data_IF_578849294944
#
_entry.id   IF_578849294944
#
_cell.length_a   1.000
_cell.length_b   1.000
_cell.length_c   1.000
_cell.angle_alpha   90.00
_cell.angle_beta   90.00
_cell.angle_gamma   90.00
#
_symmetry.space_group_name_H-M   'P 1'
#
loop_
_entity.id
_entity.type
_entity.pdbx_description
1 polymer ?
#
# COMPACT_ATOMS: atom_id res chain seq x y z
N UNK A 1 21.02 -22.69 -23.99
CA UNK A 1 21.88 -22.65 -22.96
C UNK A 1 21.25 -21.30 -21.92
N UNK A 2 20.30 -21.93 -21.17
CA UNK A 2 19.62 -20.20 -20.10
C UNK A 2 20.31 -20.56 -19.15
N UNK A 3 21.94 -20.07 -18.91
CA UNK A 3 22.15 -19.75 -17.59
C UNK A 3 21.83 -18.43 -16.75
N UNK A 4 21.28 -18.57 -15.68
CA UNK A 4 20.90 -17.29 -15.67
C UNK A 4 21.82 -16.51 -14.25
N UNK A 5 22.42 -17.22 -13.65
CA UNK A 5 23.63 -17.09 -13.24
C UNK A 5 24.60 -17.50 -12.66
N UNK A 6 25.92 -17.10 -12.76
CA UNK A 6 27.12 -17.59 -12.30
C UNK A 6 27.96 -16.49 -10.73
N UNK A 7 27.91 -17.23 -10.02
CA UNK A 7 28.10 -16.82 -8.72
C UNK A 7 29.31 -17.60 -8.13
N UNK A 8 30.40 -16.97 -7.65
CA UNK A 8 31.69 -17.32 -7.05
C UNK A 8 31.54 -17.29 -5.84
N UNK A 9 31.69 -18.35 -4.87
CA UNK A 9 31.69 -18.64 -3.86
C UNK A 9 32.54 -19.41 -2.47
N UNK A 10 33.09 -19.29 -1.51
CA UNK A 10 33.79 -20.55 -0.75
C UNK A 10 33.27 -21.37 -0.26
N UNK A 11 33.25 -22.27 -0.39
CA UNK A 11 33.09 -23.57 0.09
C UNK A 11 33.42 -23.51 1.68
N UNK A 12 33.02 -24.26 2.86
CA UNK A 12 33.11 -24.30 3.87
C UNK A 12 33.08 -26.35 4.20
N UNK A 13 33.89 -26.54 5.05
CA UNK A 13 33.94 -27.95 5.29
C UNK A 13 32.46 -28.38 6.17
N UNK A 14 32.04 -29.05 5.84
CA UNK A 14 30.50 -29.95 6.62
C UNK A 14 31.70 -30.96 7.82
N UNK A 15 30.59 -30.66 9.17
CA UNK A 15 31.05 -31.51 10.43
C UNK A 15 30.56 -33.13 10.34
N UNK A 16 29.65 -33.34 9.97
CA UNK A 16 29.17 -35.07 8.82
C UNK A 16 29.25 -35.09 7.49
N UNK A 17 29.42 -36.21 7.15
CA UNK A 17 29.33 -36.44 5.62
C UNK A 17 27.84 -36.25 5.32
N UNK A 18 27.37 -35.50 4.38
CA UNK A 18 26.38 -35.97 3.94
C UNK A 18 26.25 -36.63 2.39
N UNK A 19 25.89 -37.85 2.45
CA UNK A 19 25.16 -38.62 1.29
C UNK A 19 24.53 -38.24 0.15
N UNK A 20 23.54 -37.47 0.43
CA UNK A 20 22.62 -37.25 -0.69
C UNK A 20 22.63 -35.85 -0.33
N UNK A 21 22.47 -34.80 -1.94
CA UNK A 21 22.29 -33.45 -2.14
C UNK A 21 21.25 -32.66 -1.43
N UNK A 22 21.48 -31.62 -0.42
CA UNK A 22 20.55 -31.14 0.37
C UNK A 22 20.61 -29.75 -0.18
N UNK A 23 19.43 -29.08 0.27
CA UNK A 23 19.37 -27.13 0.08
C UNK A 23 18.85 -27.01 1.46
N UNK A 24 19.33 -26.04 2.21
CA UNK A 24 18.91 -25.51 3.21
C UNK A 24 18.71 -24.10 3.40
N UNK A 25 17.92 -23.26 3.74
CA UNK A 25 18.01 -21.92 3.88
C UNK A 25 18.10 -21.53 5.05
N UNK A 26 19.18 -20.81 5.50
CA UNK A 26 19.82 -20.00 6.44
C UNK A 26 19.87 -18.64 6.65
N UNK A 27 19.61 -17.89 7.58
CA UNK A 27 20.02 -16.52 7.98
C UNK A 27 18.66 -15.75 7.21
N UNK A 28 17.51 -16.21 7.55
CA UNK A 28 16.61 -15.91 7.22
C UNK A 28 15.91 -14.02 7.48
N UNK A 29 16.08 -13.34 6.41
CA UNK A 29 15.47 -11.91 6.27
C UNK A 29 14.39 -11.36 5.97
N UNK A 30 13.66 -10.28 6.08
CA UNK A 30 12.88 -9.42 4.97
C UNK A 30 12.90 -9.66 3.64
N UNK A 31 14.32 -9.87 3.23
CA UNK A 31 14.49 -9.40 1.57
C UNK A 31 15.75 -10.63 1.80
N UNK A 32 16.11 -11.03 1.64
CA UNK A 32 17.53 -12.47 1.84
C UNK A 32 17.69 -13.38 2.65
N UNK A 33 18.10 -14.93 1.72
CA UNK A 33 18.35 -15.77 2.76
C UNK A 33 19.50 -16.38 2.66
N UNK A 34 20.28 -17.36 2.95
CA UNK A 34 21.73 -17.80 2.34
C UNK A 34 20.98 -19.53 2.28
N UNK A 35 21.55 -19.81 0.77
CA UNK A 35 20.85 -20.43 0.35
C UNK A 35 22.31 -21.82 0.60
N UNK A 36 22.29 -22.80 1.30
CA UNK A 36 23.40 -23.63 1.24
C UNK A 36 23.24 -24.86 0.74
N UNK A 37 24.40 -25.46 -0.28
CA UNK A 37 24.09 -26.52 -0.82
C UNK A 37 25.12 -27.27 -0.19
N UNK A 38 24.31 -28.72 0.26
CA UNK A 38 25.32 -29.78 1.24
C UNK A 38 25.60 -30.95 0.28
N UNK A 39 26.42 -30.98 0.41
CA UNK A 39 26.85 -32.61 -0.15
C UNK A 39 28.07 -33.15 -0.07
N UNK A 40 28.30 -34.63 0.42
CA UNK A 40 29.47 -35.25 1.35
C UNK A 40 30.46 -34.28 2.08
N UNK A 41 30.87 -33.74 1.68
CA UNK A 41 31.88 -32.53 2.73
C UNK A 41 32.21 -31.61 2.80
N UNK A 42 31.50 -30.99 1.71
CA UNK A 42 31.25 -29.67 1.35
C UNK A 42 30.02 -28.94 1.43
N UNK A 43 29.93 -27.97 2.24
CA UNK A 43 28.76 -26.89 2.17
C UNK A 43 29.25 -25.34 1.18
N UNK A 44 28.35 -25.12 0.58
CA UNK A 44 28.42 -24.11 -0.31
C UNK A 44 27.44 -23.25 -0.29
N UNK A 45 27.83 -22.35 0.53
CA UNK A 45 26.37 -21.48 0.64
C UNK A 45 26.54 -19.73 -0.11
N UNK A 46 25.82 -19.69 -0.70
CA UNK A 46 25.28 -18.48 -1.54
C UNK A 46 24.23 -17.62 -0.96
N UNK A 47 24.22 -16.05 -1.00
CA UNK A 47 23.55 -15.04 -0.50
C UNK A 47 22.57 -15.32 -1.93
N UNK A 48 21.05 -14.81 -1.11
CA UNK A 48 19.90 -14.65 -2.01
C UNK A 48 19.12 -13.24 -1.60
N UNK A 49 19.33 -12.03 -2.37
CA UNK A 49 18.64 -11.01 -2.04
C UNK A 49 17.98 -10.34 -3.24
N UNK A 50 16.90 -10.21 -2.54
CA UNK A 50 15.53 -9.38 -3.67
C UNK A 50 16.24 -7.59 -2.89
N UNK A 51 15.90 -6.77 -4.02
CA UNK A 51 16.00 -5.56 -3.93
C UNK A 51 15.28 -4.91 -4.15
N UNK A 52 14.63 -3.55 -3.61
CA UNK A 52 13.72 -3.09 -4.65
C UNK A 52 13.99 -2.79 -5.95
N UNK A 53 15.20 -2.55 -6.76
CA UNK A 53 15.70 -2.88 -8.19
C UNK A 53 15.47 -3.72 -8.83
N UNK A 54 15.49 -4.77 -7.64
CA UNK A 54 15.19 -6.09 -8.47
C UNK A 54 13.54 -6.77 -8.70
N UNK A 55 12.87 -6.01 -7.93
CA UNK A 55 11.66 -6.32 -7.73
C UNK A 55 10.62 -5.21 -8.82
N UNK A 56 11.10 -3.95 -9.15
CA UNK A 56 11.34 -2.87 -10.22
C UNK A 56 11.34 -3.48 -11.53
N UNK A 57 12.34 -4.40 -12.09
CA UNK A 57 13.09 -4.57 -13.14
C UNK A 57 12.38 -6.53 -13.54
N UNK A 58 11.62 -6.42 -12.34
CA UNK A 58 10.32 -7.41 -12.78
C UNK A 58 9.02 -7.29 -12.70
N UNK A 59 8.64 -5.89 -11.99
CA UNK A 59 7.45 -5.42 -12.63
C UNK A 59 7.25 -4.88 -13.79
N UNK A 60 8.27 -4.25 -14.39
CA UNK A 60 8.69 -3.80 -15.95
C UNK A 60 8.59 -5.08 -16.93
N UNK A 61 8.80 -6.09 -16.52
CA UNK A 61 8.92 -7.28 -17.25
C UNK A 61 7.50 -7.64 -17.10
N UNK A 62 6.17 -7.91 -16.39
CA UNK A 62 5.22 -8.26 -15.97
C UNK A 62 4.32 -7.32 -17.45
N UNK A 63 4.89 -5.53 -16.76
CA UNK A 63 4.11 -4.46 -17.23
C UNK A 63 4.43 -4.55 -19.47
N UNK A 64 5.39 -5.42 -19.41
CA UNK A 64 5.53 -5.46 -21.04
C UNK A 64 4.56 -6.67 -21.48
N UNK A 65 4.34 -7.59 -20.42
CA UNK A 65 3.14 -8.67 -20.96
C UNK A 65 1.64 -8.22 -20.83
N UNK A 66 0.94 -9.00 -20.53
CA UNK A 66 -0.66 -9.27 -19.92
C UNK A 66 -0.61 -7.66 -19.39
N UNK A 67 -0.34 -7.46 -18.19
CA UNK A 67 -0.40 -6.80 -17.59
C UNK A 67 -0.32 -4.97 -18.09
N UNK A 68 0.19 -4.89 -19.08
CA UNK A 68 0.35 -3.33 -19.80
C UNK A 68 -1.89 -3.06 -19.82
N UNK A 69 -2.56 -4.39 -19.96
CA UNK A 69 -4.13 -3.86 -20.22
C UNK A 69 -4.83 -4.06 -19.42
N UNK A 70 -4.40 -3.54 -18.46
CA UNK A 70 -4.89 -3.57 -16.86
C UNK A 70 -4.80 -2.59 -16.20
N UNK A 71 -5.66 -1.81 -15.62
CA UNK A 71 -5.33 -0.33 -15.11
C UNK A 71 -5.22 -0.43 -13.80
N UNK A 72 -5.04 -1.99 -13.07
CA UNK A 72 -4.80 -2.59 -11.98
C UNK A 72 -3.25 -2.47 -11.88
N UNK A 73 -2.72 -3.61 -12.66
CA UNK A 73 -1.55 -3.72 -12.42
C UNK A 73 -0.12 -2.49 -12.55
N UNK A 74 -0.45 -1.71 -13.89
CA UNK A 74 -0.69 -0.48 -13.79
C UNK A 74 0.10 0.20 -12.67
N UNK A 75 -1.00 0.39 -12.25
CA UNK A 75 -1.57 1.29 -10.78
C UNK A 75 -0.84 0.77 -9.69
N UNK A 76 -0.31 -0.71 -9.72
CA UNK A 76 0.25 -1.01 -8.73
C UNK A 76 1.50 -0.85 -8.77
N UNK A 77 2.41 -1.08 -10.15
CA UNK A 77 3.40 -0.86 -10.77
C UNK A 77 4.07 0.71 -10.08
N UNK A 78 2.78 1.75 -10.60
CA UNK A 78 2.92 2.93 -9.91
C UNK A 78 3.34 3.56 -8.67
N UNK A 79 2.17 2.49 -7.76
CA UNK A 79 2.53 2.49 -6.42
C UNK A 79 3.45 2.19 -6.08
N UNK A 80 4.05 1.14 -6.78
CA UNK A 80 5.53 0.63 -5.90
C UNK A 80 6.19 1.57 -6.26
N UNK A 81 6.80 2.28 -7.15
CA UNK A 81 7.68 3.66 -7.24
C UNK A 81 7.32 4.34 -6.34
N UNK A 82 6.01 4.55 -6.32
CA UNK A 82 5.97 5.67 -5.61
C UNK A 82 6.35 5.22 -3.92
N UNK A 83 6.16 4.06 -3.34
CA UNK A 83 6.09 3.27 -1.59
C UNK A 83 7.57 3.24 -1.48
N UNK A 84 8.03 2.66 -2.54
CA UNK A 84 9.79 2.52 -2.32
C UNK A 84 10.68 3.82 -3.12
N UNK A 85 9.86 5.21 -3.29
CA UNK A 85 10.72 6.09 -3.67
C UNK A 85 11.48 6.07 -5.21
N UNK A 86 11.89 5.28 -5.58
CA UNK A 86 12.05 4.10 -6.88
C UNK A 86 11.76 4.73 -8.33
N UNK A 87 12.71 5.11 -8.79
CA UNK A 87 12.22 5.44 -10.34
C UNK A 87 10.44 6.14 -10.65
N UNK A 88 10.03 7.21 -9.99
CA UNK A 88 9.48 7.72 -9.58
C UNK A 88 8.79 8.33 -11.19
N UNK A 89 9.32 8.86 -12.19
CA UNK A 89 9.10 9.11 -13.21
C UNK A 89 8.47 7.84 -14.13
N UNK A 90 9.35 6.75 -14.16
CA UNK A 90 8.62 5.37 -14.36
C UNK A 90 7.19 5.15 -14.11
N UNK A 91 7.13 5.40 -12.65
CA UNK A 91 6.10 4.93 -12.13
C UNK A 91 4.74 6.07 -12.35
N UNK A 92 5.02 7.38 -13.56
CA UNK A 92 4.39 8.57 -13.45
C UNK A 92 3.61 7.95 -14.69
N UNK A 93 4.47 7.36 -15.41
CA UNK A 93 4.14 6.95 -16.89
C UNK A 93 3.16 5.57 -16.56
N UNK A 94 3.58 5.09 -15.90
CA UNK A 94 2.29 3.40 -15.61
C UNK A 94 1.24 4.10 -15.04
N UNK A 95 1.43 5.48 -14.11
CA UNK A 95 0.19 5.79 -13.80
C UNK A 95 -1.33 6.73 -15.11
N UNK A 96 -0.19 7.02 -15.49
CA UNK A 96 -0.50 7.62 -17.53
C UNK A 96 -1.47 6.81 -18.27
N UNK A 97 -0.67 5.80 -17.89
CA UNK A 97 -1.00 4.56 -18.91
C UNK A 97 -2.45 3.57 -18.29
N UNK A 98 -2.33 3.59 -17.03
CA UNK A 98 -3.73 2.84 -16.44
C UNK A 98 -4.51 4.17 -16.28
N UNK A 99 -4.50 5.06 -16.33
CA UNK A 99 -5.66 6.31 -16.71
C UNK A 99 -6.49 5.93 -18.02
N UNK A 100 -5.43 5.94 -19.10
CA UNK A 100 -5.69 5.45 -20.43
C UNK A 100 -6.40 4.33 -20.71
N UNK A 101 -6.33 3.16 -19.62
CA UNK A 101 -6.72 1.80 -19.85
C UNK A 101 -8.07 2.31 -19.21
N UNK A 102 -8.52 2.59 -18.02
CA UNK A 102 -9.53 3.19 -17.42
C UNK A 102 -9.63 3.92 -16.32
N UNK A 103 -9.89 5.38 -16.27
CA UNK A 103 -9.57 6.48 -15.69
C UNK A 103 -10.78 6.45 -14.48
N UNK A 104 -9.90 6.29 -13.19
CA UNK A 104 -10.58 6.08 -11.64
C UNK A 104 -9.91 6.91 -11.12
N UNK A 105 -10.87 7.07 -9.74
CA UNK A 105 -10.46 7.60 -8.55
C UNK A 105 -8.71 7.31 -8.08
N UNK A 106 -8.25 5.87 -8.15
CA UNK A 106 -7.44 4.88 -7.65
C UNK A 106 -6.19 5.74 -8.43
N UNK A 107 -6.41 5.24 -9.68
CA UNK A 107 -4.97 5.63 -10.51
C UNK A 107 -4.55 7.53 -11.13
N UNK A 108 -5.72 8.44 -10.63
CA UNK A 108 -5.83 9.72 -10.22
C UNK A 108 -4.94 10.22 -9.12
N UNK A 109 -5.10 9.26 -8.17
CA UNK A 109 -5.04 9.53 -7.08
C UNK A 109 -3.45 9.30 -6.71
N UNK A 110 -2.93 7.90 -7.49
CA UNK A 110 -1.74 7.66 -6.89
C UNK A 110 -0.68 8.54 -7.98
N UNK A 111 -1.57 9.23 -9.24
CA UNK A 111 -0.96 10.13 -10.33
C UNK A 111 0.11 11.89 -9.45
N UNK A 112 -1.66 11.80 -8.32
CA UNK A 112 -1.16 12.99 -7.47
C UNK A 112 -0.02 12.84 -6.66
N UNK A 113 0.18 11.73 -5.67
CA UNK A 113 1.06 11.50 -5.24
C UNK A 113 2.80 11.50 -5.91
N UNK A 114 2.61 10.59 -7.41
CA UNK A 114 3.79 10.65 -7.81
C UNK A 114 4.00 12.47 -8.33
N UNK A 115 3.09 12.86 -8.84
CA UNK A 115 3.41 14.31 -9.28
C UNK A 115 4.00 14.83 -7.92
N UNK A 116 3.46 14.63 -7.06
CA UNK A 116 3.99 15.80 -5.64
C UNK A 116 5.59 15.61 -4.75
N UNK A 117 5.68 13.97 -5.26
CA UNK A 117 6.72 13.48 -4.96
C UNK A 117 8.19 13.90 -6.12
N UNK A 118 7.83 14.11 -6.89
CA UNK A 118 8.73 14.58 -8.55
C UNK A 118 8.67 16.23 -8.23
N UNK A 119 7.63 17.06 -7.19
CA UNK A 119 7.36 18.81 -6.92
C UNK A 119 6.95 19.31 -8.31
N UNK A 120 6.18 18.55 -8.67
CA UNK A 120 4.57 19.34 -10.24
C UNK A 120 3.52 19.07 -9.35
N UNK A 121 3.46 20.44 -8.61
CA UNK A 121 2.80 20.46 -7.91
C UNK A 121 1.05 20.92 -8.76
N UNK A 122 1.11 22.30 -9.93
CA UNK A 122 0.21 22.50 -10.11
C UNK A 122 -0.22 21.43 -10.82
N UNK A 123 0.28 20.58 -11.71
CA UNK A 123 -0.47 19.27 -12.42
C UNK A 123 -0.78 18.26 -11.40
N UNK A 124 -0.51 18.55 -10.43
CA UNK A 124 -0.92 17.27 -9.50
C UNK A 124 -2.27 18.06 -8.43
N UNK A 125 -2.38 19.47 -8.06
CA UNK A 125 -3.79 19.71 -8.09
C UNK A 125 -4.66 19.47 -9.23
N UNK A 126 -4.38 19.97 -10.66
CA UNK A 126 -5.12 19.32 -11.65
C UNK A 126 -5.45 18.32 -11.63
N UNK A 127 -4.91 17.23 -11.82
CA UNK A 127 -5.44 15.84 -10.90
C UNK A 127 -5.78 15.71 -10.48
N UNK A 128 -5.77 16.20 -9.35
CA UNK A 128 -6.74 15.77 -8.15
C UNK A 128 -7.96 16.54 -8.21
N UNK A 129 -8.14 17.32 -9.04
CA UNK A 129 -9.62 17.76 -8.74
C UNK A 129 -10.24 17.29 -10.12
N UNK A 130 -9.25 16.64 -10.71
CA UNK A 130 -10.26 15.25 -11.55
C UNK A 130 -10.54 14.03 -10.58
N UNK A 131 -9.32 13.59 -10.17
CA UNK A 131 -9.62 12.31 -9.47
C UNK A 131 -10.99 13.37 -8.22
N UNK A 132 -11.12 14.29 -7.66
CA UNK A 132 -12.23 14.54 -6.76
C UNK A 132 -13.88 14.12 -7.27
N UNK A 133 -13.90 14.78 -8.88
CA UNK A 133 -15.25 14.39 -9.08
C UNK A 133 -15.44 12.82 -9.37
N UNK A 134 -14.40 11.79 -9.34
CA UNK A 134 -14.78 10.81 -9.49
C UNK A 134 -14.80 9.88 -8.09
N UNK A 135 -14.48 10.21 -7.40
CA UNK A 135 -14.13 10.14 -5.76
C UNK A 135 -15.99 9.09 -5.71
N UNK A 136 -15.44 8.05 -5.06
CA UNK A 136 -16.40 7.39 -3.98
C UNK A 136 -16.30 7.95 -2.61
N UNK A 137 -17.45 7.38 -1.58
CA UNK A 137 -17.32 7.51 0.18
C UNK A 137 -15.99 6.98 0.57
N UNK A 138 -15.90 5.76 0.22
CA UNK A 138 -14.63 4.50 0.30
C UNK A 138 -13.69 4.79 0.12
N UNK A 139 -13.38 5.26 -1.28
CA UNK A 139 -12.15 5.62 -2.33
C UNK A 139 -11.39 6.90 -1.46
N UNK A 140 -12.33 8.37 -1.14
CA UNK A 140 -12.05 9.19 -0.79
C UNK A 140 -11.58 8.79 1.01
N UNK A 141 -12.56 8.04 1.45
CA UNK A 141 -11.98 8.08 3.07
C UNK A 141 -10.78 7.12 3.20
N UNK A 142 -10.49 6.13 2.37
CA UNK A 142 -9.42 5.10 2.39
C UNK A 142 -8.10 6.02 2.01
N UNK A 143 -8.27 7.50 1.03
CA UNK A 143 -7.14 7.74 0.81
C UNK A 143 -6.90 8.87 2.02
N UNK A 144 -7.95 9.60 2.78
CA UNK A 144 -7.37 9.97 3.98
C UNK A 144 -6.92 8.76 4.65
N UNK A 145 -7.26 8.33 5.07
CA UNK A 145 -6.37 6.69 5.86
C UNK A 145 -5.47 6.76 5.57
N UNK A 146 -4.85 6.90 4.05
CA UNK A 146 -3.50 6.26 3.75
C UNK A 146 -2.36 7.41 4.09
N UNK A 147 -3.08 8.90 3.98
CA UNK A 147 -2.42 9.97 4.73
C UNK A 147 -1.94 9.81 5.96
N UNK A 148 -3.41 9.48 7.00
CA UNK A 148 -2.81 9.53 8.68
C UNK A 148 -1.93 8.36 8.74
N UNK A 149 -1.68 7.23 7.78
CA UNK A 149 -0.67 5.91 8.07
C UNK A 149 0.56 6.82 7.48
N UNK A 150 0.89 7.66 6.48
CA UNK A 150 1.74 8.21 6.20
C UNK A 150 2.38 9.24 6.99
N UNK A 151 1.67 9.44 8.12
CA UNK A 151 2.10 10.46 9.23
C UNK A 151 1.74 12.14 8.69
N UNK A 152 0.88 12.03 7.47
CA UNK A 152 0.09 13.57 7.10
C UNK A 152 -0.83 13.04 7.75
N UNK A 153 -1.25 13.20 8.83
CA UNK A 153 -2.26 13.56 10.26
C UNK A 153 -3.33 14.68 9.46
N UNK A 154 -2.85 16.12 9.48
CA UNK A 154 -3.77 16.59 9.42
C UNK A 154 -4.43 16.76 7.92
N UNK A 155 -3.60 16.91 6.74
CA UNK A 155 -4.38 16.63 5.52
C UNK A 155 -4.87 15.47 5.20
N UNK A 156 -4.92 13.81 6.11
CA UNK A 156 -5.86 13.25 6.03
C UNK A 156 -7.06 13.37 6.94
N UNK A 157 -6.81 14.74 7.74
CA UNK A 157 -7.98 14.63 8.46
C UNK A 157 -8.98 16.08 7.77
N UNK A 158 -8.08 16.67 6.87
CA UNK A 158 -8.95 17.76 5.71
C UNK A 158 -9.76 16.87 4.93
N UNK A 159 -9.16 15.47 4.62
CA UNK A 159 -10.18 14.56 3.45
C UNK A 159 -11.09 14.21 4.10
N UNK A 160 -11.44 13.83 5.48
CA UNK A 160 -12.40 13.27 6.70
C UNK A 160 -13.53 14.48 6.36
N UNK A 161 -12.94 15.95 6.48
CA UNK A 161 -13.90 16.57 6.41
C UNK A 161 -14.64 16.63 4.94
N UNK A 162 -14.17 16.54 4.08
CA UNK A 162 -14.35 16.57 2.50
C UNK A 162 -15.72 14.94 2.50
N UNK A 163 -14.83 14.08 3.08
CA UNK A 163 -16.09 13.20 3.34
C UNK A 163 -17.29 13.02 3.46
N UNK A 164 -17.14 13.64 5.21
CA UNK A 164 -18.38 14.13 5.81
C UNK A 164 -18.90 15.23 5.12
N UNK A 165 -18.95 15.81 4.52
CA UNK A 165 -19.20 17.01 3.28
C UNK A 165 -20.03 16.35 2.07
N UNK A 166 -19.29 15.45 1.63
CA UNK A 166 -20.11 15.23 0.83
C UNK A 166 -20.81 13.67 0.73
N UNK A 167 -20.33 13.07 1.71
CA UNK A 167 -21.61 11.68 1.30
C UNK A 167 -21.82 11.60 3.20
N UNK A 168 -22.90 12.71 3.48
CA UNK A 168 -22.70 12.78 5.41
C UNK A 168 -24.02 11.57 5.82
N UNK A 169 -24.98 10.65 5.02
CA UNK A 169 -25.35 9.84 5.59
C UNK A 169 -24.81 8.45 4.62
N UNK A 170 -23.25 8.37 4.51
CA UNK A 170 -22.78 6.78 3.88
C UNK A 170 -22.11 6.51 5.14
N UNK A 171 -22.12 5.22 4.86
CA UNK A 171 -21.13 4.47 6.16
C UNK A 171 -20.36 5.25 6.39
N UNK A 172 -18.95 5.39 5.13
CA UNK A 172 -18.11 6.28 5.25
C UNK A 172 -17.73 7.64 5.53
N UNK A 173 -19.13 8.61 5.33
CA UNK A 173 -19.41 9.87 5.71
C UNK A 173 -19.60 9.92 7.46
N UNK A 174 -20.13 9.20 7.77
CA UNK A 174 -20.67 9.14 9.57
C UNK A 174 -19.13 8.20 10.17
N UNK A 175 -18.22 7.43 9.76
CA UNK A 175 -16.73 7.35 9.94
C UNK A 175 -16.54 8.36 9.74
N UNK A 176 -15.72 9.05 8.81
CA UNK A 176 -15.46 10.21 8.60
C UNK A 176 -15.82 11.35 9.79
N UNK A 177 -17.27 11.86 10.04
CA UNK A 177 -17.48 12.73 10.87
C UNK A 177 -16.82 12.35 12.87
N UNK A 178 -16.88 11.16 12.74
CA UNK A 178 -16.64 10.39 13.86
C UNK A 178 -15.26 10.75 14.22
N UNK A 179 -14.45 10.35 13.12
CA UNK A 179 -12.80 10.96 13.17
C UNK A 179 -12.31 12.35 13.08
N UNK A 180 -13.25 13.29 12.95
CA UNK A 180 -12.67 14.63 12.53
C UNK A 180 -13.73 15.29 14.32
N UNK A 181 -14.57 14.62 14.72
CA UNK A 181 -15.25 14.96 15.83
C UNK A 181 -14.41 14.39 17.39
N UNK A 182 -13.47 13.09 17.14
CA UNK A 182 -12.24 12.91 18.04
C UNK A 182 -11.19 13.26 17.96
N UNK A 183 -11.06 14.03 16.93
CA UNK A 183 -9.81 15.11 16.85
C UNK A 183 -9.87 16.38 17.48
N UNK A 184 -11.22 16.52 17.79
CA UNK A 184 -12.30 17.61 18.12
C UNK A 184 -11.61 17.54 19.73
N UNK A 185 -11.81 16.41 20.16
CA UNK A 185 -12.31 15.44 21.17
C UNK A 185 -13.56 15.66 22.21
N UNK A 186 -14.49 15.97 20.77
CA UNK A 186 -15.87 15.58 21.02
C UNK A 186 -16.01 14.03 21.28
N UNK A 187 -15.41 13.53 22.36
CA UNK A 187 -15.74 11.87 21.84
C UNK A 187 -17.15 11.33 22.37
N UNK A 188 -18.16 11.95 22.80
CA UNK A 188 -19.65 11.66 22.92
C UNK A 188 -19.95 11.64 21.43
N UNK A 189 -19.61 12.62 20.71
CA UNK A 189 -20.36 13.02 19.31
C UNK A 189 -19.40 11.87 18.15
N UNK A 190 -18.38 11.76 18.55
CA UNK A 190 -17.77 10.79 17.77
C UNK A 190 -18.24 9.44 17.55
N UNK A 191 -18.49 8.82 19.13
CA UNK A 191 -19.25 7.24 18.83
C UNK A 191 -20.93 7.08 18.66
N UNK A 192 -21.38 8.78 18.72
CA UNK A 192 -22.34 8.58 18.24
C UNK A 192 -22.82 8.82 16.30
N UNK A 193 -21.65 8.83 16.13
CA UNK A 193 -21.16 8.62 14.25
C UNK A 193 -20.77 7.58 14.31
N UNK A 194 -20.32 6.72 15.08
CA UNK A 194 -19.34 5.85 14.56
C UNK A 194 -20.62 4.44 15.17
N UNK A 195 -21.52 4.79 15.73
CA UNK A 195 -22.83 4.12 15.97
C UNK A 195 -23.82 4.27 14.51
N UNK A 196 -23.90 4.98 14.21
CA UNK A 196 -24.68 5.17 12.88
C UNK A 196 -24.22 4.77 11.85
N UNK A 197 -22.96 4.93 11.68
CA UNK A 197 -22.01 4.08 10.91
C UNK A 197 -22.49 2.82 10.65
N UNK A 198 -22.09 1.96 11.95
CA UNK A 198 -22.68 0.77 12.29
C UNK A 198 -24.17 0.47 12.08
N UNK A 199 -24.77 1.16 12.13
CA UNK A 199 -26.50 0.62 12.05
C UNK A 199 -27.14 0.91 10.45
N UNK A 200 -26.13 1.54 9.78
CA UNK A 200 -26.57 1.99 8.41
C UNK A 200 -25.73 0.51 7.37
N UNK A 201 -24.38 0.11 7.96
CA UNK A 201 -23.83 -1.17 7.75
C UNK A 201 -24.51 -2.18 7.16
N UNK A 202 -24.54 -2.66 5.83
CA UNK A 202 -25.19 -3.89 5.42
C UNK A 202 -24.13 -5.40 5.73
N UNK A 203 -23.06 -5.08 5.73
CA UNK A 203 -22.60 -6.43 5.95
C UNK A 203 -22.11 -6.81 7.85
N UNK A 204 -22.48 -7.61 8.31
CA UNK A 204 -21.97 -8.14 9.82
C UNK A 204 -20.36 -8.35 10.22
N UNK A 205 -19.62 -8.24 9.35
CA UNK A 205 -17.96 -8.41 9.26
C UNK A 205 -18.01 -6.60 9.55
N UNK A 206 -18.40 -5.51 8.68
CA UNK A 206 -18.07 -4.02 8.69
C UNK A 206 -19.12 -3.91 9.98
N UNK A 207 -20.36 -3.92 10.82
CA UNK A 207 -20.73 -4.10 11.83
C UNK A 207 -19.38 -4.00 12.90
N UNK A 208 -19.21 -5.35 12.96
CA UNK A 208 -18.11 -5.80 13.87
C UNK A 208 -16.92 -5.38 13.80
N UNK A 209 -16.47 -4.52 13.21
CA UNK A 209 -15.43 -3.68 12.46
C UNK A 209 -15.37 -1.89 13.55
N UNK A 210 -16.41 -1.92 13.55
CA UNK A 210 -16.77 -0.76 14.49
C UNK A 210 -16.97 -0.89 15.60
N UNK A 211 -17.06 -1.71 16.15
CA UNK A 211 -17.05 -2.04 17.61
C UNK A 211 -15.75 -1.58 18.18
N UNK A 212 -14.62 -1.63 18.08
CA UNK A 212 -13.43 -1.44 18.62
C UNK A 212 -12.88 -0.11 18.15
N UNK A 213 -13.92 0.40 17.73
CA UNK A 213 -13.98 2.46 17.43
C UNK A 213 -14.66 2.71 18.53
N UNK A 214 -16.21 2.35 18.33
CA UNK A 214 -16.91 3.11 19.64
C UNK A 214 -16.48 2.80 21.03
N UNK A 215 -16.23 1.61 21.17
CA UNK A 215 -15.70 1.11 22.31
C UNK A 215 -14.79 2.10 22.87
N UNK A 216 -13.44 2.27 21.73
CA UNK A 216 -12.40 3.11 22.25
C UNK A 216 -13.05 5.17 22.75
N UNK A 217 -13.79 4.91 21.60
CA UNK A 217 -14.33 6.44 21.60
C UNK A 217 -15.45 6.69 23.11
N UNK A 218 -15.95 5.43 23.45
CA UNK A 218 -16.81 5.47 24.86
C UNK A 218 -15.79 5.98 25.84
N UNK A 219 -14.40 5.26 25.68
CA UNK A 219 -13.34 5.17 26.62
C UNK A 219 -12.29 7.21 26.69
N UNK A 220 -13.07 7.49 25.92
CA UNK A 220 -12.64 8.77 25.83
C UNK A 220 -11.33 8.72 25.01
N UNK A 221 -10.85 7.74 24.18
CA UNK A 221 -9.67 7.76 23.07
C UNK A 221 -9.43 7.80 21.80
N UNK A 222 -9.16 8.91 21.47
CA UNK A 222 -8.69 9.26 19.84
C UNK A 222 -8.56 8.26 18.75
N UNK A 223 -9.58 7.39 18.19
CA UNK A 223 -9.36 6.85 17.18
C UNK A 223 -8.67 7.34 16.08
N UNK A 224 -8.06 8.37 15.76
CA UNK A 224 -6.83 9.01 14.65
C UNK A 224 -5.53 8.40 15.11
N UNK A 225 -5.06 7.81 16.64
CA UNK A 225 -3.68 7.42 17.07
C UNK A 225 -3.97 5.89 17.07
#
# INVERSE_FOLDING_TARGET
>A
EEDALRVTVKPRPLPENEEALEYEFEDLKANSAVATLKWEKLAVPFKIEVTDQTTLENIRAQLKGRGQFTWQALDEGANFCLTHNIDLEQGLKWADASIQNEERFDNLSTKVDLLKALHRDDEAKTTWDLAMQKATAVQLYSYGRRLQSMKKSDEGLDIMKEVAKRFPQDVYGHLAQARVKSAAGDFAGAAAEAKQAQAISKSDAQKSAFKPLIDRLEAKQDINK
#
